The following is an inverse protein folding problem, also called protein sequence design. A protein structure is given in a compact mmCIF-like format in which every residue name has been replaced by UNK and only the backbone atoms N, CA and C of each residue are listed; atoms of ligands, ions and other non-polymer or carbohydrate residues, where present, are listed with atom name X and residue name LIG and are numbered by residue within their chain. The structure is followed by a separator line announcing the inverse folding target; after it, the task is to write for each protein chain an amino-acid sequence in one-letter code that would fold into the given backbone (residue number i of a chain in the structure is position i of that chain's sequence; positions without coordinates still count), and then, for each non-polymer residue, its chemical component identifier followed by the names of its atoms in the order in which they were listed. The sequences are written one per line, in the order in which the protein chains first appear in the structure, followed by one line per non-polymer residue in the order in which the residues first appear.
data_IF_306364211030
#
_entry.id   IF_306364211030
#
_cell.length_a   1.000
_cell.length_b   1.000
_cell.length_c   1.000
_cell.angle_alpha   90.00
_cell.angle_beta   90.00
_cell.angle_gamma   90.00
#
_symmetry.space_group_name_H-M   'P 1'
#
loop_
_entity.id
_entity.type
_entity.pdbx_description
1 polymer ?
#
# COMPACT_ATOMS: atom_id res chain seq x y z
N UNK A 1 -3.34 -17.00 -21.44
CA UNK A 1 -4.13 -15.28 -20.83
C UNK A 1 -4.49 -15.67 -19.51
N UNK A 2 -3.91 -15.83 -18.21
CA UNK A 2 -4.27 -15.75 -16.78
C UNK A 2 -5.26 -14.63 -16.71
N UNK A 3 -6.26 -14.84 -15.72
CA UNK A 3 -6.94 -13.83 -15.84
C UNK A 3 -6.44 -13.26 -14.80
N UNK A 4 -7.29 -11.38 -14.33
CA UNK A 4 -6.37 -10.90 -13.30
C UNK A 4 -6.54 -11.84 -11.60
N UNK A 5 -5.37 -11.98 -11.22
CA UNK A 5 -5.34 -12.50 -9.80
C UNK A 5 -5.22 -11.56 -8.79
N UNK A 6 -6.03 -11.67 -7.69
CA UNK A 6 -6.03 -10.46 -7.16
C UNK A 6 -4.65 -10.53 -6.40
N UNK A 7 -4.38 -9.73 -6.03
CA UNK A 7 -2.81 -9.45 -5.23
C UNK A 7 -3.08 -8.82 -3.95
N UNK A 8 -4.10 -8.22 -3.81
CA UNK A 8 -4.69 -7.38 -2.83
C UNK A 8 -5.73 -7.01 -2.41
N UNK A 9 -5.87 -5.97 -1.11
CA UNK A 9 -7.09 -5.05 -1.29
C UNK A 9 -6.10 -3.43 -0.53
N UNK A 10 -7.40 -2.49 -1.28
CA UNK A 10 -7.05 -1.16 -0.05
C UNK A 10 -8.07 -0.20 -0.05
N UNK A 11 -8.12 0.34 0.78
CA UNK A 11 -9.17 0.90 2.14
C UNK A 11 -8.40 2.27 2.01
N UNK A 12 -9.64 3.07 2.53
CA UNK A 12 -9.65 4.57 3.13
C UNK A 12 -8.65 4.76 4.08
N UNK A 13 -7.72 5.37 4.98
CA UNK A 13 -7.46 5.69 5.60
C UNK A 13 -6.51 7.29 6.07
N UNK A 14 -6.26 7.58 7.34
CA UNK A 14 -6.43 8.68 7.72
C UNK A 14 -4.55 8.69 8.78
N UNK A 15 -3.85 9.88 8.46
CA UNK A 15 -2.63 9.28 8.95
C UNK A 15 -2.66 9.96 10.37
N UNK A 16 -1.34 9.34 11.53
CA UNK A 16 -1.67 10.42 12.68
C UNK A 16 -0.71 11.25 12.75
N UNK A 17 -0.58 11.81 11.59
CA UNK A 17 0.30 13.14 11.75
C UNK A 17 -0.47 14.47 11.93
N UNK A 18 0.14 15.42 12.00
CA UNK A 18 -0.57 17.10 12.47
C UNK A 18 -0.06 17.60 11.35
N UNK A 19 -0.93 18.52 10.19
CA UNK A 19 -2.33 17.67 10.22
C UNK A 19 -2.33 17.00 9.56
N UNK A 20 -3.75 15.98 9.98
CA UNK A 20 -3.77 14.29 9.42
C UNK A 20 -4.16 14.45 7.87
N UNK A 21 -3.58 13.71 7.22
CA UNK A 21 -3.55 13.18 5.57
C UNK A 21 -4.12 11.92 5.53
N UNK A 22 -4.93 11.92 4.56
CA UNK A 22 -6.01 10.79 3.93
C UNK A 22 -4.84 10.30 2.79
N UNK A 23 -4.85 8.49 2.94
CA UNK A 23 -4.21 8.23 2.15
C UNK A 23 -4.87 6.77 2.14
N UNK A 24 -4.43 5.50 1.16
CA UNK A 24 -5.17 4.12 1.12
C UNK A 24 -4.40 3.40 1.44
N UNK A 25 -4.72 3.22 2.73
CA UNK A 25 -4.02 1.69 3.08
C UNK A 25 -3.76 0.21 1.91
N UNK A 26 -3.09 -0.21 2.27
CA UNK A 26 -2.96 -1.46 1.06
C UNK A 26 -2.14 -2.53 1.91
N UNK A 27 -2.65 -3.68 1.89
CA UNK A 27 -2.33 -4.73 2.03
C UNK A 27 -2.19 -5.81 0.45
N UNK A 28 -1.09 -6.79 0.21
CA UNK A 28 -0.45 -6.99 -0.77
C UNK A 28 -0.22 -8.85 -0.07
N UNK A 29 -0.87 -9.40 -1.01
CA UNK A 29 -0.90 -10.98 -0.41
C UNK A 29 -0.57 -11.90 -1.28
N UNK A 30 0.04 -11.39 -2.48
CA UNK A 30 -0.22 -12.22 -3.31
C UNK A 30 1.42 -13.47 -3.13
N UNK A 31 1.11 -14.77 -3.63
CA UNK A 31 1.92 -15.69 -3.57
C UNK A 31 3.38 -15.42 -3.91
N UNK A 32 3.74 -14.67 -4.66
CA UNK A 32 5.06 -14.50 -4.95
C UNK A 32 5.83 -13.62 -3.76
N UNK A 33 4.89 -13.08 -3.09
CA UNK A 33 5.74 -12.69 -1.89
C UNK A 33 6.25 -13.53 -1.02
N UNK A 34 7.39 -12.60 -0.07
CA UNK A 34 7.79 -13.71 1.10
C UNK A 34 6.86 -13.77 1.92
N UNK A 35 5.95 -12.49 1.57
CA UNK A 35 4.87 -12.72 2.94
C UNK A 35 3.84 -11.47 2.64
N UNK A 36 2.77 -11.66 3.46
CA UNK A 36 2.34 -10.24 2.79
C UNK A 36 2.74 -8.61 3.25
N UNK A 37 2.56 -7.40 2.44
CA UNK A 37 2.95 -6.48 3.30
C UNK A 37 1.61 -5.80 3.12
N UNK A 38 1.95 -4.70 4.13
CA UNK A 38 1.20 -3.56 4.39
C UNK A 38 1.95 -2.10 4.27
N UNK A 39 0.90 -1.65 3.34
CA UNK A 39 1.74 -0.17 2.79
C UNK A 39 0.54 1.07 2.86
N UNK A 40 1.32 2.27 3.07
CA UNK A 40 0.54 3.06 2.80
C UNK A 40 0.69 3.89 1.48
N UNK A 41 -0.86 4.05 0.60
CA UNK A 41 -0.64 4.63 -0.61
C UNK A 41 -0.75 6.29 -0.56
N UNK A 42 0.12 7.11 -0.87
CA UNK A 42 -0.08 8.30 -0.79
C UNK A 42 0.03 9.30 -2.09
N UNK A 43 -1.01 9.74 -2.50
CA UNK A 43 -1.74 10.32 -3.55
C UNK A 43 -0.23 11.85 -3.78
N UNK A 44 0.31 11.64 -4.64
CA UNK A 44 0.81 13.27 -5.10
C UNK A 44 -0.21 14.32 -5.26
N UNK A 45 -0.18 15.86 -5.02
CA UNK A 45 -0.96 16.74 -5.31
C UNK A 45 -1.47 17.12 -6.10
N UNK A 46 -1.06 15.91 -7.98
CA UNK A 46 -2.05 16.18 -9.08
C UNK A 46 -2.71 14.75 -9.26
N UNK A 47 -2.73 14.54 -8.50
CA UNK A 47 -3.75 12.60 -8.39
C UNK A 47 -3.41 12.02 -9.19
N UNK A 48 -2.57 12.33 -10.46
CA UNK A 48 -1.84 10.80 -10.96
C UNK A 48 -1.09 10.53 -10.97
N UNK A 49 -0.20 10.51 -9.88
CA UNK A 49 0.86 9.60 -9.29
C UNK A 49 0.91 9.46 -7.69
N UNK A 50 1.01 8.54 -7.52
CA UNK A 50 1.10 8.15 -5.84
C UNK A 50 2.42 7.14 -5.21
N UNK A 51 3.23 7.90 -4.09
CA UNK A 51 4.21 7.18 -3.53
C UNK A 51 3.57 5.99 -2.41
N UNK A 52 3.94 4.55 -2.92
CA UNK A 52 3.70 3.69 -2.17
C UNK A 52 4.66 3.81 -0.73
N UNK A 53 4.14 3.87 0.32
CA UNK A 53 5.57 3.32 1.37
C UNK A 53 5.05 2.52 2.14
N UNK A 54 6.58 1.51 2.61
CA UNK A 54 6.28 0.31 2.60
C UNK A 54 7.65 0.11 4.03
N UNK A 55 7.20 -1.01 5.05
CA UNK A 55 8.75 -1.26 5.45
C UNK A 55 8.51 -2.87 5.73
N UNK A 56 9.62 -3.55 5.13
CA UNK A 56 10.16 -5.27 5.32
C UNK A 56 10.99 -5.15 6.91
N UNK A 57 10.61 -5.58 7.53
CA UNK A 57 11.78 -6.04 8.82
C UNK A 57 12.90 -7.14 8.08
N UNK A 58 14.01 -6.56 7.61
CA UNK A 58 15.21 -7.05 7.12
C UNK A 58 15.57 -8.63 8.24
N UNK A 59 15.89 -9.97 7.83
CA UNK A 59 16.01 -10.68 7.87
C UNK A 59 16.98 -9.93 9.01
N UNK A 60 17.06 -9.89 9.71
CA UNK A 60 17.99 -9.85 10.91
C UNK A 60 19.10 -11.57 11.04
#
# INVERSE_FOLDING_TARGET
MIAGHRIGDAWAARSKAEPPRDYLRVRLDDPGLPGPITAALLPDDGGETANLAWSRKGRG
#
